data_IF_262378405588
#
_entry.id   IF_262378405588
#
_cell.length_a   1.000
_cell.length_b   1.000
_cell.length_c   1.000
_cell.angle_alpha   90.00
_cell.angle_beta   90.00
_cell.angle_gamma   90.00
#
_symmetry.space_group_name_H-M   'P 1'
#
loop_
_entity.id
_entity.type
_entity.pdbx_description
1 polymer ?
#
# COMPACT_ATOMS: atom_id res chain seq x y z
N UNK A 1 15.17 19.67 5.85
CA UNK A 1 14.91 18.22 6.54
C UNK A 1 16.09 17.41 5.62
N UNK A 2 16.51 16.09 7.12
CA UNK A 2 17.84 15.31 6.06
C UNK A 2 16.81 14.13 4.96
N UNK A 3 15.63 14.06 4.89
CA UNK A 3 14.96 12.97 3.91
C UNK A 3 14.06 13.64 2.94
N UNK A 4 14.90 13.26 2.12
CA UNK A 4 13.84 13.86 0.64
C UNK A 4 12.66 13.25 -0.12
N UNK A 5 12.07 11.80 0.17
CA UNK A 5 12.10 10.82 0.08
C UNK A 5 11.40 9.96 0.83
N UNK A 6 10.21 9.85 1.36
CA UNK A 6 9.87 8.69 2.40
C UNK A 6 8.60 8.06 1.72
N UNK A 7 9.37 6.27 2.33
CA UNK A 7 7.88 5.92 1.75
C UNK A 7 7.22 5.21 3.11
N UNK A 8 5.91 4.73 2.86
CA UNK A 8 5.10 4.64 4.05
C UNK A 8 4.58 3.61 3.25
N UNK A 9 4.94 2.12 4.03
CA UNK A 9 3.91 1.12 3.69
C UNK A 9 2.84 1.10 4.82
N UNK A 10 1.55 0.49 3.95
CA UNK A 10 0.28 0.97 4.68
C UNK A 10 -0.66 -0.30 4.53
N UNK A 11 -1.67 -0.90 5.23
CA UNK A 11 -2.28 -2.17 5.58
C UNK A 11 -3.50 -1.87 5.81
N UNK A 12 -3.81 -0.27 6.55
CA UNK A 12 -5.23 0.02 6.93
C UNK A 12 -5.18 0.03 8.33
N UNK A 13 -4.29 -0.80 8.97
CA UNK A 13 -4.42 -0.91 10.44
C UNK A 13 -4.32 -0.14 11.09
N UNK A 14 -4.36 -0.03 12.58
CA UNK A 14 -4.10 1.56 12.82
C UNK A 14 -2.50 1.71 13.35
N UNK A 15 -1.73 0.40 13.05
CA UNK A 15 -0.59 1.30 13.40
C UNK A 15 0.38 1.55 12.18
N UNK A 16 -0.28 1.67 10.83
CA UNK A 16 -0.19 1.83 9.61
C UNK A 16 -0.34 3.31 9.43
N UNK A 17 -1.68 3.94 9.92
CA UNK A 17 -2.39 4.86 10.37
C UNK A 17 -1.37 5.81 10.87
N UNK A 18 -1.58 5.45 12.12
CA UNK A 18 -0.40 5.98 13.19
C UNK A 18 1.17 6.60 12.00
N UNK A 19 1.12 5.48 11.82
CA UNK A 19 3.12 6.12 10.69
C UNK A 19 2.48 6.92 9.56
N UNK A 20 1.48 6.51 8.87
CA UNK A 20 1.12 7.66 7.61
C UNK A 20 0.99 8.92 8.44
N UNK A 21 -0.03 8.82 9.80
CA UNK A 21 -0.46 10.66 10.16
C UNK A 21 1.22 10.91 10.53
N UNK A 22 2.50 10.17 11.50
CA UNK A 22 3.79 11.03 11.81
C UNK A 22 4.46 11.37 10.41
N UNK A 23 4.15 10.59 9.44
CA UNK A 23 5.12 11.53 8.01
C UNK A 23 4.45 12.11 7.33
N UNK A 24 2.80 12.73 7.39
CA UNK A 24 2.23 13.82 7.09
C UNK A 24 2.18 14.67 7.84
N UNK A 25 3.32 14.80 9.41
CA UNK A 25 3.23 15.39 10.08
C UNK A 25 4.77 16.30 9.71
N UNK A 26 5.75 15.05 8.98
CA UNK A 26 7.25 15.91 8.60
C UNK A 26 6.95 16.77 7.63
N UNK A 27 5.75 16.17 7.10
CA UNK A 27 5.76 17.07 5.42
C UNK A 27 5.28 17.79 5.51
N UNK A 28 4.23 18.32 6.48
CA UNK A 28 3.74 19.62 6.56
C UNK A 28 5.20 20.62 7.09
N UNK A 29 5.70 20.21 7.70
CA UNK A 29 7.18 20.56 8.19
C UNK A 29 8.17 21.28 7.09
N UNK A 30 7.87 19.95 5.56
CA UNK A 30 9.29 20.38 4.83
C UNK A 30 8.21 20.13 3.54
N UNK A 31 8.01 21.10 2.78
CA UNK A 31 6.69 20.89 1.14
C UNK A 31 7.68 20.54 -0.09
N UNK A 32 9.00 20.16 0.36
CA UNK A 32 10.18 19.47 -0.55
C UNK A 32 10.25 17.76 -0.51
N UNK A 33 9.56 17.77 0.98
CA UNK A 33 9.54 15.77 1.02
C UNK A 33 8.65 15.57 0.41
N UNK A 34 9.24 14.23 -0.64
CA UNK A 34 8.22 13.54 -1.33
C UNK A 34 7.50 11.86 -0.66
N UNK A 35 6.29 12.25 -0.59
CA UNK A 35 5.74 11.21 0.25
C UNK A 35 5.23 9.87 -0.58
N UNK A 36 5.79 8.38 -0.23
CA UNK A 36 5.40 7.42 -1.05
C UNK A 36 4.64 5.92 -0.44
N UNK A 37 3.45 6.40 -0.41
CA UNK A 37 2.27 5.11 0.71
C UNK A 37 1.93 4.32 -0.79
N UNK A 38 2.34 3.02 -0.27
CA UNK A 38 2.60 1.46 -0.51
C UNK A 38 1.65 0.71 0.26
N UNK A 39 0.95 0.30 -1.01
CA UNK A 39 0.07 -1.08 -0.21
C UNK A 39 0.54 -2.60 -0.84
N UNK A 40 0.79 -3.08 -0.13
CA UNK A 40 0.88 -4.62 -0.87
C UNK A 40 0.02 -5.67 -1.05
N UNK A 41 -0.81 -5.88 -2.05
CA UNK A 41 -1.77 -6.77 -2.21
C UNK A 41 -1.64 -8.37 -3.03
N UNK A 42 -2.46 -8.77 -1.93
CA UNK A 42 -2.60 -10.26 -3.03
C UNK A 42 -3.18 -10.20 -3.92
N UNK A 43 -3.10 -10.13 -5.20
CA UNK A 43 -3.98 -10.22 -6.39
C UNK A 43 -4.98 -11.76 -6.32
N UNK A 44 -4.10 -12.55 -6.28
CA UNK A 44 -5.27 -13.78 -5.83
C UNK A 44 -6.07 -14.28 -5.42
N UNK A 45 -5.69 -13.67 -4.19
CA UNK A 45 -6.66 -14.09 -3.02
C UNK A 45 -7.97 -12.88 -3.48
N UNK A 46 -7.19 -11.99 -3.43
CA UNK A 46 -8.74 -10.81 -3.90
C UNK A 46 -9.51 -11.44 -5.20
N UNK A 47 -8.76 -12.00 -5.98
CA UNK A 47 -9.57 -12.63 -7.24
C UNK A 47 -10.70 -13.98 -6.75
N UNK A 48 -9.98 -14.93 -5.95
CA UNK A 48 -10.34 -15.91 -5.50
C UNK A 48 -12.04 -15.36 -4.51
N UNK A 49 -11.40 -14.52 -3.76
CA UNK A 49 -12.60 -14.26 -3.04
C UNK A 49 -13.66 -13.42 -3.57
N UNK A 50 -13.83 -12.19 -4.19
CA UNK A 50 -14.54 -11.64 -5.69
C UNK A 50 -15.20 -12.93 -6.38
N UNK A 51 -14.52 -13.78 -6.70
CA UNK A 51 -15.64 -15.21 -7.56
C UNK A 51 -16.18 -16.17 -6.83
N UNK A 52 -15.74 -16.15 -5.29
CA UNK A 52 -16.57 -16.67 -4.20
C UNK A 52 -17.61 -16.11 -4.04
N UNK A 53 -17.94 -14.57 -3.67
CA UNK A 53 -19.06 -13.85 -3.44
C UNK A 53 -20.03 -13.70 -4.87
N UNK A 54 -19.12 -13.63 -6.14
CA UNK A 54 -20.09 -14.21 -7.08
C UNK A 54 -21.21 -15.44 -7.27
N UNK A 55 -20.40 -16.70 -6.15
CA UNK A 55 -20.90 -17.48 -6.48
C UNK A 55 -20.49 -18.30 -7.12
N UNK A 56 -18.84 -18.36 -7.46
CA UNK A 56 -18.48 -19.45 -8.44
C UNK A 56 -17.17 -20.22 -7.64
N UNK A 57 -17.04 -21.38 -7.92
CA UNK A 57 -16.26 -22.05 -7.39
C UNK A 57 -15.01 -22.08 -8.18
N UNK A 58 -14.02 -22.86 -7.90
CA UNK A 58 -12.72 -23.47 -8.66
C UNK A 58 -12.97 -23.60 -9.87
N UNK A 59 -13.85 -24.84 -9.81
CA UNK A 59 -14.14 -25.41 -11.10
C UNK A 59 -14.71 -24.88 -12.05
N UNK A 60 -15.48 -23.60 -12.34
CA UNK A 60 -16.27 -22.68 -13.00
C UNK A 60 -15.37 -21.67 -13.60
N UNK A 61 -13.90 -21.51 -12.84
CA UNK A 61 -13.31 -20.64 -13.42
C UNK A 61 -12.66 -20.80 -14.77
N UNK A 62 -12.98 -20.23 -15.29
CA UNK A 62 -12.91 -21.50 -16.95
C UNK A 62 -12.21 -20.25 -17.95
N UNK A 63 -11.81 -19.55 -18.09
CA UNK A 63 -11.17 -19.00 -18.80
C UNK A 63 -9.98 -17.90 -18.29
N UNK A 64 -8.77 -17.76 -19.36
CA UNK A 64 -8.35 -16.63 -18.63
C UNK A 64 -8.58 -15.70 -18.87
N UNK A 65 -9.12 -14.86 -19.95
CA UNK A 65 -9.74 -14.27 -19.90
C UNK A 65 -10.77 -13.00 -19.28
N UNK A 66 -11.15 -14.75 -18.76
CA UNK A 66 -12.39 -14.17 -17.45
C UNK A 66 -11.35 -13.77 -16.03
N UNK A 67 -10.27 -14.23 -16.01
CA UNK A 67 -9.15 -14.22 -14.68
C UNK A 67 -8.76 -12.79 -14.72
N UNK A 68 -8.27 -12.67 -15.98
CA UNK A 68 -8.03 -11.39 -16.44
C UNK A 68 -8.23 -9.92 -15.84
N UNK A 69 -9.96 -10.23 -16.54
CA UNK A 69 -11.03 -9.58 -16.40
C UNK A 69 -11.05 -9.06 -14.64
N UNK A 70 -10.98 -10.24 -13.59
CA UNK A 70 -11.27 -10.26 -12.26
C UNK A 70 -10.20 -9.74 -11.75
N UNK A 71 -8.74 -9.96 -12.02
CA UNK A 71 -7.47 -9.49 -11.97
C UNK A 71 -7.53 -7.69 -11.79
N UNK A 72 -8.13 -7.38 -12.75
CA UNK A 72 -8.26 -5.98 -13.40
C UNK A 72 -8.90 -5.13 -12.54
N UNK A 73 -10.07 -5.80 -12.05
CA UNK A 73 -11.47 -5.51 -11.33
C UNK A 73 -10.79 -5.34 -10.19
N UNK A 74 -10.28 -6.32 -9.16
CA UNK A 74 -9.63 -6.16 -7.95
C UNK A 74 -8.99 -5.23 -7.46
N UNK A 75 -7.77 -5.43 -8.48
CA UNK A 75 -6.69 -4.02 -8.27
C UNK A 75 -7.48 -2.32 -8.21
N UNK A 76 -8.71 -2.55 -9.62
CA UNK A 76 -8.97 -0.97 -9.39
C UNK A 76 -9.65 -0.74 -8.24
N UNK A 77 -10.78 -1.74 -7.92
CA UNK A 77 -11.28 -1.57 -6.83
C UNK A 77 -10.33 -1.48 -5.50
N UNK A 78 -9.38 -2.24 -5.08
CA UNK A 78 -8.15 -1.68 -4.41
C UNK A 78 -7.59 -0.56 -4.32
N UNK A 79 -7.06 -0.01 -5.71
CA UNK A 79 -6.79 1.43 -5.72
C UNK A 79 -8.20 2.54 -5.13
N UNK A 80 -9.12 2.47 -5.68
CA UNK A 80 -9.95 3.20 -5.23
C UNK A 80 -10.36 3.01 -3.73
N UNK A 81 -10.62 2.41 -3.25
CA UNK A 81 -10.64 1.75 -2.01
C UNK A 81 -9.36 2.59 -0.97
N UNK A 82 -8.14 2.55 -1.42
CA UNK A 82 -7.10 3.08 -0.98
C UNK A 82 -6.81 4.25 -1.01
N UNK A 83 -6.96 5.14 -1.60
CA UNK A 83 -7.22 6.33 -2.26
C UNK A 83 -8.35 6.66 -1.33
N UNK A 84 -9.76 6.17 -1.37
CA UNK A 84 -10.60 6.52 -0.82
C UNK A 84 -10.33 7.01 0.80
N UNK A 85 -9.27 6.10 1.60
CA UNK A 85 -9.14 5.92 2.86
C UNK A 85 -7.98 6.86 3.02
N UNK A 86 -7.11 7.41 1.97
CA UNK A 86 -5.40 8.16 2.51
C UNK A 86 -5.96 9.12 2.39
N UNK A 87 -7.11 9.82 0.81
CA UNK A 87 -7.33 10.99 0.87
C UNK A 87 -7.12 12.25 1.51
N UNK A 88 -8.45 11.96 2.20
CA UNK A 88 -8.89 12.75 3.51
C UNK A 88 -7.37 13.10 4.41
N UNK A 89 -6.60 12.15 4.88
CA UNK A 89 -5.42 12.02 5.54
C UNK A 89 -4.12 13.07 5.09
N UNK A 90 -4.71 13.54 3.76
CA UNK A 90 -3.60 13.96 3.03
C UNK A 90 -3.92 15.40 3.11
N UNK A 91 -5.33 15.86 3.24
CA UNK A 91 -5.95 17.01 3.02
C UNK A 91 -4.97 18.19 3.38
N UNK A 92 -5.11 18.97 2.73
CA UNK A 92 -3.82 20.46 2.84
C UNK A 92 -2.90 19.81 3.12
N UNK A 93 -2.22 18.87 2.32
CA UNK A 93 -0.92 18.58 2.10
C UNK A 93 -0.35 19.31 0.74
N UNK A 94 0.65 19.93 0.64
CA UNK A 94 1.17 20.35 -0.22
C UNK A 94 2.52 19.86 -1.23
N UNK A 95 3.06 18.66 -0.40
CA UNK A 95 3.76 17.80 -0.93
C UNK A 95 3.47 16.82 -1.91
N UNK A 96 4.23 16.96 -2.47
CA UNK A 96 4.00 15.68 -3.55
C UNK A 96 4.08 14.17 -3.29
N UNK A 97 2.90 13.48 -3.53
CA UNK A 97 2.82 12.16 -2.74
C UNK A 97 2.29 11.03 -4.05
N UNK A 98 2.77 9.98 -3.84
CA UNK A 98 2.56 9.08 -4.30
C UNK A 98 1.69 7.84 -3.80
N UNK A 99 0.90 7.07 -4.21
CA UNK A 99 -0.17 6.30 -4.15
C UNK A 99 -0.04 4.57 -4.67
N UNK A 100 0.46 3.98 -4.26
CA UNK A 100 0.68 2.90 -4.98
C UNK A 100 0.15 1.54 -4.41
N UNK A 101 -0.13 0.60 -5.48
CA UNK A 101 -0.37 -0.62 -5.19
C UNK A 101 0.93 -1.58 -5.75
N UNK A 102 1.21 -2.30 -4.62
CA UNK A 102 2.34 -3.45 -4.95
C UNK A 102 1.76 -5.07 -5.09
N UNK A 103 1.65 -5.36 -6.11
CA UNK A 103 1.43 -7.10 -5.99
C UNK A 103 2.29 -8.00 -5.20
N UNK A 104 1.84 -8.78 -4.32
CA UNK A 104 2.73 -9.70 -3.58
C UNK A 104 2.97 -10.86 -4.44
N UNK A 105 4.57 -10.68 -4.20
CA UNK A 105 5.19 -11.83 -5.11
C UNK A 105 6.35 -12.38 -4.29
N UNK A 106 6.65 -11.74 -3.28
CA UNK A 106 7.99 -12.39 -1.58
C UNK A 106 7.65 -12.05 -0.69
N UNK A 107 6.89 -12.49 0.40
CA UNK A 107 7.26 -11.41 1.38
C UNK A 107 8.03 -10.96 1.75
N UNK A 108 7.87 -9.68 2.25
CA UNK A 108 8.90 -8.71 3.00
C UNK A 108 9.73 -7.87 1.82
N UNK A 109 10.35 -8.98 1.24
CA UNK A 109 11.31 -8.23 -0.30
C UNK A 109 11.16 -6.75 -0.89
N UNK A 110 9.71 -6.64 -1.16
CA UNK A 110 8.63 -5.88 -2.28
C UNK A 110 9.03 -4.70 -1.58
N UNK A 111 9.05 -4.68 0.19
CA UNK A 111 9.39 -3.24 0.49
C UNK A 111 10.74 -2.85 0.42
N UNK A 112 11.27 -3.38 0.57
CA UNK A 112 13.23 -3.20 0.52
C UNK A 112 13.54 -2.95 -1.21
N UNK A 113 12.68 -3.60 -1.94
CA UNK A 113 13.04 -3.57 -3.15
C UNK A 113 12.19 -1.70 -3.98
N UNK A 114 11.20 -1.78 -3.33
CA UNK A 114 10.63 -0.79 -3.69
C UNK A 114 11.50 0.68 -3.51
N UNK A 115 11.57 0.72 -2.12
CA UNK A 115 12.17 1.91 -1.38
C UNK A 115 14.08 2.01 -2.12
N UNK A 116 14.53 1.16 -2.65
CA UNK A 116 15.56 1.13 -3.29
C UNK A 116 15.34 1.36 -4.81
N UNK A 117 14.32 1.00 -5.38
CA UNK A 117 14.57 1.42 -6.89
C UNK A 117 13.75 2.59 -6.81
N UNK A 118 12.94 3.21 -5.59
CA UNK A 118 12.35 4.89 -6.03
C UNK A 118 13.72 5.55 -5.05
N UNK A 119 14.43 5.09 -5.22
CA UNK A 119 15.57 6.10 -3.76
C UNK A 119 15.02 6.51 -3.03
N UNK A 120 14.08 6.10 -1.86
CA UNK A 120 13.06 6.47 -0.60
C UNK A 120 14.87 6.10 0.29
N UNK A 121 14.80 7.39 0.67
CA UNK A 121 15.76 7.71 2.04
C UNK A 121 15.02 7.53 3.60
N UNK A 122 14.20 6.81 3.58
CA UNK A 122 13.63 7.00 4.65
C UNK A 122 12.35 5.66 4.53
N UNK A 123 11.82 4.99 5.83
CA UNK A 123 10.79 3.89 5.68
C UNK A 123 10.11 3.84 7.14
N UNK A 124 8.79 4.63 6.70
CA UNK A 124 8.10 4.97 8.09
C UNK A 124 7.09 3.43 8.18
N UNK A 125 7.51 3.09 9.29
CA UNK A 125 6.44 1.58 9.58
C UNK A 125 5.90 1.62 10.56
N UNK A 126 4.35 0.92 10.65
CA UNK A 126 3.36 1.04 11.66
C UNK A 126 4.63 0.57 13.15
N UNK A 127 3.86 0.61 14.44
CA UNK A 127 4.53 0.36 15.39
C UNK A 127 4.56 -1.58 15.72
N UNK A 128 3.69 -2.06 15.10
CA UNK A 128 3.29 -3.83 15.05
C UNK A 128 4.22 -4.26 14.30
N UNK A 129 4.95 -3.65 13.41
CA UNK A 129 5.98 -4.45 12.47
C UNK A 129 7.48 -3.74 13.41
N UNK A 130 7.31 -2.83 14.14
CA UNK A 130 8.41 -2.67 15.52
C UNK A 130 8.26 -3.18 16.27
N UNK A 131 6.59 -3.24 16.83
CA UNK A 131 6.96 -4.29 18.05
C UNK A 131 7.43 -5.65 17.97
N UNK A 132 6.88 -6.52 16.70
CA UNK A 132 7.69 -7.53 16.60
C UNK A 132 9.22 -7.48 16.50
N UNK A 133 9.85 -6.44 16.16
CA UNK A 133 11.32 -6.50 15.93
C UNK A 133 11.66 -5.82 17.59
N UNK A 134 11.09 -5.28 18.48
CA UNK A 134 11.60 -4.85 19.76
C UNK A 134 10.96 -5.80 20.89
N UNK A 135 10.49 -7.04 20.72
CA UNK A 135 10.34 -8.28 21.79
C UNK A 135 11.61 -9.54 21.36
N UNK A 136 12.67 -8.99 20.37
CA UNK A 136 13.68 -9.20 20.45
C UNK A 136 14.90 -9.34 21.45
#
# INVERSE_FOLDING_TARGET
MLYDNIMIPYDGSASSKAALAEAVRFAKDDPGLTLRIVQIIDTDQLAIDKLEAEGRDEQTVASSAMLQKTYEEVTEEASKALHREIDPLLSGLMNKVYIELLQETQPGGQIVTYAIDNLCDLIVMGSRGLGALRST
#
